data_IF_301247470446
#
_entry.id   IF_301247470446
#
_cell.length_a   1.000
_cell.length_b   1.000
_cell.length_c   1.000
_cell.angle_alpha   90.00
_cell.angle_beta   90.00
_cell.angle_gamma   90.00
#
_symmetry.space_group_name_H-M   'P 1'
#
loop_
_entity.id
_entity.type
_entity.pdbx_description
1 polymer ?
#
# COMPACT_ATOMS: atom_id res chain seq x y z
N UNK A 1 -4.37 -2.05 -14.56
CA UNK A 1 -3.83 -2.34 -13.62
C UNK A 1 -4.09 -2.04 -12.07
N UNK A 2 -3.76 -2.54 -10.42
CA UNK A 2 -4.70 -3.09 -9.62
C UNK A 2 -3.95 -1.87 -8.84
N UNK A 3 -4.61 -0.58 -8.39
CA UNK A 3 -4.43 0.56 -7.86
C UNK A 3 -4.20 0.63 -6.65
N UNK A 4 -4.49 -0.50 -5.64
CA UNK A 4 -4.28 -1.18 -4.50
C UNK A 4 -2.70 -1.53 -4.24
N UNK A 5 -1.75 -1.64 -5.47
CA UNK A 5 -0.21 -2.16 -5.28
C UNK A 5 0.38 -1.21 -5.21
N UNK A 6 -0.19 0.23 -5.21
CA UNK A 6 0.31 1.51 -5.88
C UNK A 6 0.79 2.29 -4.56
N UNK A 7 1.93 2.30 -3.89
CA UNK A 7 2.60 3.02 -3.00
C UNK A 7 3.04 4.20 -3.72
N UNK A 8 1.97 5.14 -2.68
CA UNK A 8 2.06 6.44 -2.92
C UNK A 8 3.55 7.01 -1.19
N UNK A 9 4.45 6.93 -1.90
CA UNK A 9 5.33 7.92 -1.19
C UNK A 9 5.01 9.32 -0.74
N UNK A 10 4.31 10.09 0.03
CA UNK A 10 4.40 11.22 0.54
C UNK A 10 4.96 11.11 1.84
N UNK A 11 5.84 12.46 1.97
CA UNK A 11 6.36 12.39 3.13
C UNK A 11 5.31 12.97 4.64
N UNK A 12 4.18 13.59 3.96
CA UNK A 12 3.41 13.86 5.01
C UNK A 12 2.00 12.97 5.13
N UNK A 13 1.74 11.77 4.26
CA UNK A 13 0.76 10.82 4.26
C UNK A 13 -0.05 11.23 3.53
N UNK A 14 -0.68 10.30 2.31
CA UNK A 14 -1.84 11.00 2.13
C UNK A 14 -3.09 11.51 2.95
N UNK A 15 -3.80 12.44 3.24
CA UNK A 15 -4.76 12.65 4.45
C UNK A 15 -6.14 11.93 4.39
N UNK A 16 -6.18 10.98 3.35
CA UNK A 16 -6.72 9.53 3.40
C UNK A 16 -7.00 8.38 3.92
N UNK A 17 -5.43 8.28 4.17
CA UNK A 17 -4.96 7.10 5.28
C UNK A 17 -4.72 7.70 6.14
N UNK A 18 -4.69 8.90 7.25
CA UNK A 18 -4.48 8.87 8.89
C UNK A 18 -5.41 8.39 9.34
N UNK A 19 -6.97 8.02 8.90
CA UNK A 19 -7.95 7.05 9.68
C UNK A 19 -7.66 6.12 9.79
N UNK A 20 -6.62 5.54 8.56
CA UNK A 20 -6.92 3.65 8.38
C UNK A 20 -6.01 3.43 9.50
N UNK A 21 -6.19 2.26 9.68
CA UNK A 21 -4.79 1.15 10.46
C UNK A 21 -4.09 0.63 9.75
N UNK A 22 -3.74 -0.62 10.18
CA UNK A 22 -2.78 -1.51 9.17
C UNK A 22 -4.27 -2.37 8.86
N UNK A 23 -5.35 -2.62 8.97
CA UNK A 23 -6.49 -3.95 8.36
C UNK A 23 -6.57 -2.95 7.81
N UNK A 24 -7.01 -1.88 7.67
CA UNK A 24 -7.78 -0.80 6.43
C UNK A 24 -6.88 -0.73 5.51
N UNK A 25 -5.26 -0.28 5.28
CA UNK A 25 -4.28 0.10 4.57
C UNK A 25 -4.29 -1.15 3.93
N UNK A 26 -4.19 -2.31 4.42
CA UNK A 26 -3.72 -3.83 3.64
C UNK A 26 -4.81 -4.17 2.81
N UNK A 27 -6.34 -3.92 3.21
CA UNK A 27 -7.49 -4.29 1.99
C UNK A 27 -7.85 -2.90 1.11
N UNK A 28 -7.36 -2.03 1.34
CA UNK A 28 -7.75 -0.33 0.64
C UNK A 28 -9.33 -0.49 0.90
N UNK A 29 -9.56 -0.61 2.06
CA UNK A 29 -10.99 0.11 2.80
C UNK A 29 -10.98 1.57 3.14
N UNK A 30 -10.23 2.33 2.81
CA UNK A 30 -10.28 3.80 2.82
C UNK A 30 -11.54 4.40 3.17
N UNK A 31 -11.85 4.75 4.38
CA UNK A 31 -13.19 4.86 4.57
C UNK A 31 -12.97 6.78 5.28
N UNK A 32 -12.72 7.81 4.42
CA UNK A 32 -12.32 9.04 4.93
C UNK A 32 -13.63 9.40 6.26
N UNK A 33 -14.61 8.54 6.29
CA UNK A 33 -16.31 9.24 7.10
C UNK A 33 -16.21 8.40 8.36
N UNK A 34 -15.30 7.67 8.31
CA UNK A 34 -15.40 6.65 9.77
C UNK A 34 -14.29 7.15 10.67
N UNK A 35 -14.44 7.60 11.61
CA UNK A 35 -13.38 7.97 12.65
C UNK A 35 -12.75 6.27 13.49
N UNK A 36 -13.78 5.68 12.85
CA UNK A 36 -13.35 4.22 13.86
C UNK A 36 -12.40 3.63 12.90
N UNK A 37 -11.59 2.98 13.08
CA UNK A 37 -10.47 2.29 12.61
C UNK A 37 -11.35 0.72 12.32
N UNK A 38 -11.60 -0.14 11.09
CA UNK A 38 -11.84 -1.25 11.08
C UNK A 38 -10.67 -2.67 11.77
N UNK A 39 -11.67 -3.66 12.34
CA UNK A 39 -10.81 -4.65 12.48
C UNK A 39 -11.59 -5.77 11.84
N UNK A 40 -11.10 -7.11 11.33
CA UNK A 40 -11.04 -8.28 11.18
C UNK A 40 -12.69 -8.79 11.71
N UNK A 41 -14.08 -8.99 10.74
CA UNK A 41 -15.25 -9.14 11.54
C UNK A 41 -15.91 -7.37 11.10
N UNK A 42 -15.46 -6.55 11.35
CA UNK A 42 -16.39 -5.24 11.24
C UNK A 42 -17.11 -4.90 10.09
N UNK A 43 -16.69 -5.74 8.84
CA UNK A 43 -17.48 -5.64 7.38
C UNK A 43 -18.52 -6.66 7.71
N UNK A 44 -18.79 -7.94 8.30
CA UNK A 44 -19.33 -8.83 8.13
C UNK A 44 -20.24 -8.82 9.46
N UNK A 45 -20.50 -7.49 10.08
CA UNK A 45 -20.69 -7.47 11.46
C UNK A 45 -20.63 -8.70 12.51
N UNK A 46 -19.90 -9.08 12.47
CA UNK A 46 -19.66 -10.02 13.40
C UNK A 46 -18.48 -9.56 14.35
N UNK A 47 -19.52 -8.77 15.72
CA UNK A 47 -19.02 -7.87 16.51
C UNK A 47 -18.18 -8.67 17.45
N UNK A 48 -17.94 -9.63 17.61
CA UNK A 48 -17.46 -10.76 18.75
C UNK A 48 -16.24 -10.11 19.11
N UNK A 49 -16.30 -9.06 19.68
CA UNK A 49 -15.33 -8.75 20.23
C UNK A 49 -14.83 -8.89 21.57
N UNK A 50 -13.48 -10.43 21.42
CA UNK A 50 -13.52 -11.47 22.67
C UNK A 50 -11.93 -11.94 21.84
N UNK A 51 -11.26 -12.91 22.96
CA UNK A 51 -9.77 -13.73 22.66
C UNK A 51 -9.88 -14.18 21.17
N UNK A 52 -11.08 -14.65 20.95
CA UNK A 52 -10.55 -14.87 19.24
C UNK A 52 -10.46 -14.11 18.38
N UNK A 53 -10.63 -12.90 18.20
CA UNK A 53 -9.80 -11.79 17.77
C UNK A 53 -8.16 -11.74 17.83
N UNK A 54 -8.04 -12.60 18.94
CA UNK A 54 -5.92 -12.77 18.97
C UNK A 54 -5.52 -14.28 18.68
N UNK A 55 -6.48 -14.76 18.03
CA UNK A 55 -5.60 -16.16 17.10
C UNK A 55 -5.78 -16.19 16.13
N UNK A 56 -4.78 -16.49 15.18
CA UNK A 56 -4.79 -16.80 14.07
C UNK A 56 -5.91 -17.26 13.01
N UNK A 57 -7.09 -18.09 13.53
CA UNK A 57 -7.40 -19.09 12.90
C UNK A 57 -8.93 -18.03 12.91
N UNK A 58 -9.51 -17.40 13.90
CA UNK A 58 -10.52 -16.08 14.44
C UNK A 58 -10.29 -14.74 13.52
N UNK A 59 -9.15 -14.69 13.54
CA UNK A 59 -8.46 -13.69 12.46
C UNK A 59 -9.19 -14.13 10.94
N UNK A 60 -8.63 -15.33 10.68
CA UNK A 60 -8.53 -15.51 9.15
C UNK A 60 -10.06 -16.15 8.71
N UNK A 61 -10.81 -16.58 9.69
CA UNK A 61 -12.31 -16.80 9.48
C UNK A 61 -13.11 -15.76 9.29
N UNK A 62 -12.78 -14.53 10.17
CA UNK A 62 -13.49 -13.08 9.98
C UNK A 62 -12.82 -12.63 8.51
N UNK A 63 -11.31 -12.30 8.53
CA UNK A 63 -11.40 -11.76 6.98
C UNK A 63 -12.01 -12.32 6.19
N UNK A 64 -12.08 -13.50 5.55
CA UNK A 64 -12.85 -14.46 4.76
C UNK A 64 -14.52 -13.85 4.93
N UNK A 65 -15.01 -13.70 6.06
CA UNK A 65 -16.23 -13.21 5.82
C UNK A 65 -16.73 -12.27 5.30
N UNK A 66 -15.38 -10.87 5.90
CA UNK A 66 -15.67 -9.36 5.58
C UNK A 66 -15.21 -9.30 4.19
N UNK A 67 -14.21 -10.41 3.30
CA UNK A 67 -14.37 -10.55 1.94
C UNK A 67 -14.75 -11.34 1.48
N UNK A 68 -16.00 -12.01 1.64
CA UNK A 68 -16.45 -13.00 0.80
C UNK A 68 -16.62 -13.04 -0.56
N UNK A 69 -15.81 -14.24 -1.55
CA UNK A 69 -15.64 -13.67 -2.96
C UNK A 69 -14.65 -12.50 -3.18
N UNK A 70 -13.91 -11.62 -2.23
CA UNK A 70 -13.31 -10.54 -2.73
C UNK A 70 -11.67 -11.21 -2.59
N UNK A 71 -12.00 -12.25 -1.39
CA UNK A 71 -10.48 -12.72 -0.94
C UNK A 71 -10.48 -13.86 -0.75
N UNK A 72 -9.12 -14.88 -0.64
CA UNK A 72 -9.23 -15.88 -0.06
C UNK A 72 -7.65 -16.26 0.17
N UNK A 73 -7.55 -17.40 1.33
CA UNK A 73 -6.30 -17.34 2.38
C UNK A 73 -5.75 -18.40 1.26
N UNK A 74 -4.16 -18.71 1.14
CA UNK A 74 -3.33 -19.01 0.73
C UNK A 74 -2.65 -20.19 1.15
N UNK A 75 -2.43 -21.29 0.77
CA UNK A 75 -1.58 -22.30 1.74
C UNK A 75 -0.23 -22.08 2.30
N UNK A 76 0.65 -21.15 1.42
CA UNK A 76 2.10 -20.51 1.70
C UNK A 76 1.99 -18.93 1.22
N UNK A 77 2.76 -18.72 1.63
CA UNK A 77 2.84 -16.86 2.05
C UNK A 77 3.75 -16.80 0.93
N UNK A 78 4.15 -17.84 0.06
CA UNK A 78 5.08 -17.72 -1.44
C UNK A 78 3.98 -18.33 -2.97
N UNK A 79 2.94 -18.97 -2.47
CA UNK A 79 2.01 -19.03 -3.09
C UNK A 79 1.52 -17.37 -4.17
N UNK A 80 1.68 -17.87 -5.54
CA UNK A 80 1.54 -16.69 -5.94
C UNK A 80 -0.27 -16.57 -6.14
N UNK A 81 -0.15 -15.19 -6.48
CA UNK A 81 -1.82 -14.40 -6.33
C UNK A 81 -2.17 -14.58 -8.12
N UNK A 82 -3.63 -15.18 -8.60
CA UNK A 82 -4.08 -14.70 -9.84
C UNK A 82 -4.14 -13.73 -10.28
N UNK A 83 -4.00 -13.56 -11.43
CA UNK A 83 -4.57 -12.06 -12.11
C UNK A 83 -5.60 -11.37 -11.56
N UNK A 84 -5.33 -9.99 -11.00
CA UNK A 84 -6.36 -8.94 -10.56
C UNK A 84 -6.50 -9.23 -9.43
N UNK A 85 -5.52 -10.01 -8.61
CA UNK A 85 -5.40 -9.98 -6.97
C UNK A 85 -4.14 -9.27 -6.76
N UNK A 86 -3.94 -9.05 -5.52
CA UNK A 86 -2.22 -8.71 -4.47
C UNK A 86 -2.73 -9.72 -3.19
N UNK A 87 -1.11 -9.63 -2.42
CA UNK A 87 -0.89 -10.72 -1.48
C UNK A 87 -1.05 -9.46 -0.34
N UNK A 88 -1.76 -9.95 1.16
CA UNK A 88 -1.68 -9.44 1.91
C UNK A 88 -1.46 -10.66 2.92
N UNK A 89 -0.36 -10.23 4.03
CA UNK A 89 0.09 -10.70 4.98
C UNK A 89 -0.65 -10.35 6.20
N UNK A 90 -0.41 -11.40 7.39
CA UNK A 90 -1.17 -10.97 8.72
C UNK A 90 0.26 -11.67 9.80
N UNK A 91 0.49 -11.10 11.06
CA UNK A 91 1.34 -11.42 12.06
C UNK A 91 0.16 -10.77 13.34
N UNK A 92 1.01 -11.90 14.34
CA UNK A 92 0.05 -11.16 15.59
C UNK A 92 1.59 -11.04 16.32
N UNK A 93 1.10 -10.69 17.38
CA UNK A 93 2.32 -10.53 18.97
C UNK A 93 1.77 -12.11 19.39
N UNK A 94 3.16 -12.84 19.95
CA UNK A 94 3.22 -13.84 20.47
C UNK A 94 1.90 -13.88 21.54
N UNK A 95 2.12 -12.65 22.28
CA UNK A 95 1.26 -12.84 23.88
C UNK A 95 -0.31 -12.51 23.09
N UNK A 96 -1.15 -12.54 22.30
CA UNK A 96 -2.15 -12.39 21.47
C UNK A 96 -2.30 -10.73 21.79
N UNK A 97 -1.81 -9.96 22.06
CA UNK A 97 -2.07 -8.13 22.37
C UNK A 97 -2.50 -7.66 20.72
N UNK A 98 -2.31 -7.95 19.64
CA UNK A 98 -2.46 -7.28 18.23
C UNK A 98 -1.82 -8.09 17.50
N UNK A 99 -2.25 -6.88 16.55
CA UNK A 99 -2.05 -7.74 14.66
C UNK A 99 -1.68 -6.64 14.14
N UNK A 100 -1.05 -7.46 12.98
CA UNK A 100 -0.27 -6.02 12.16
C UNK A 100 -0.60 -6.57 10.74
N UNK A 101 -0.91 -5.82 9.71
CA UNK A 101 -0.72 -6.09 7.82
C UNK A 101 0.28 -5.67 7.25
N UNK A 102 0.71 -6.41 6.56
CA UNK A 102 1.76 -5.90 5.11
C UNK A 102 0.89 -6.52 3.87
N UNK A 103 0.94 -5.27 2.80
CA UNK A 103 0.28 -5.56 1.51
C UNK A 103 1.59 -5.90 0.47
N UNK A 104 1.28 -6.32 -0.60
CA UNK A 104 2.31 -6.10 -1.66
C UNK A 104 1.99 -4.58 -2.26
N UNK A 105 3.61 -4.20 -2.58
CA UNK A 105 3.36 -3.19 -3.34
C UNK A 105 4.51 -3.10 -4.65
N UNK A 106 3.94 -3.68 -6.09
CA UNK A 106 4.26 -3.39 -7.19
C UNK A 106 5.11 -2.16 -8.15
N UNK A 107 4.50 -1.31 -6.74
CA UNK A 107 4.79 0.60 -7.79
C UNK A 107 4.93 1.20 -6.62
N UNK A 108 6.20 2.11 -6.82
CA UNK A 108 6.21 3.08 -6.01
C UNK A 108 5.57 4.57 -6.74
N UNK A 109 4.56 5.58 -5.93
CA UNK A 109 4.79 6.63 -6.73
C UNK A 109 5.94 7.96 -5.82
N UNK A 110 7.20 7.86 -5.99
CA UNK A 110 7.85 8.86 -5.32
C UNK A 110 8.43 10.10 -6.23
N UNK A 111 8.09 11.30 -5.11
CA UNK A 111 8.83 12.21 -4.85
C UNK A 111 10.00 12.74 -4.82
N UNK A 112 10.51 12.77 -5.66
CA UNK A 112 11.98 13.14 -5.42
C UNK A 112 12.12 14.26 -4.79
N UNK A 113 13.64 14.08 -3.38
CA UNK A 113 14.20 15.10 -2.70
C UNK A 113 15.10 15.76 -2.86
N UNK A 114 15.62 17.28 -2.62
CA UNK A 114 16.70 17.54 -2.65
C UNK A 114 17.76 16.64 -2.12
N UNK A 115 18.87 16.36 -2.68
CA UNK A 115 20.13 15.41 -2.28
C UNK A 115 19.50 13.83 -3.05
N UNK A 116 18.72 13.84 -3.36
CA UNK A 116 18.74 12.59 -4.19
C UNK A 116 18.85 12.70 -5.53
N UNK A 117 19.79 10.95 -5.73
CA UNK A 117 20.10 10.96 -7.24
C UNK A 117 20.08 9.70 -7.79
N UNK A 118 20.11 8.97 -8.48
CA UNK A 118 19.80 7.66 -9.41
C UNK A 118 19.98 7.23 -8.54
N UNK A 119 21.87 6.61 -7.75
CA UNK A 119 22.30 5.83 -7.56
C UNK A 119 21.27 5.53 -6.00
N UNK A 120 21.01 6.46 -5.08
CA UNK A 120 20.34 6.57 -3.90
C UNK A 120 18.77 6.49 -3.44
N UNK A 121 18.12 6.85 -5.23
CA UNK A 121 17.00 6.08 -5.34
C UNK A 121 16.76 4.82 -5.78
N UNK A 122 17.76 4.54 -6.29
CA UNK A 122 17.73 2.98 -6.75
C UNK A 122 18.48 2.01 -5.66
N UNK A 123 19.32 2.36 -4.80
CA UNK A 123 19.58 1.75 -3.54
C UNK A 123 18.48 1.50 -2.49
N UNK A 124 17.58 3.00 -1.98
CA UNK A 124 16.77 2.72 -1.57
C UNK A 124 15.47 2.15 -1.84
N UNK A 125 14.56 1.48 -3.38
CA UNK A 125 13.89 1.20 -3.46
C UNK A 125 14.67 -0.34 -4.28
N UNK A 126 15.79 -0.50 -4.10
CA UNK A 126 16.36 -1.78 -4.82
C UNK A 126 15.98 -2.16 -5.93
N UNK A 127 15.88 -1.40 -6.66
CA UNK A 127 15.89 -1.32 -8.31
C UNK A 127 16.92 -0.97 -9.24
N UNK A 128 17.38 -1.43 -10.69
CA UNK A 128 18.49 -1.13 -11.32
C UNK A 128 18.13 0.61 -11.34
N UNK A 129 19.49 1.07 -11.70
CA UNK A 129 19.56 2.49 -11.74
C UNK A 129 18.97 2.71 -13.18
N UNK A 130 18.98 1.71 -14.64
CA UNK A 130 18.58 2.09 -15.56
C UNK A 130 16.95 2.09 -15.46
N UNK A 131 16.15 1.70 -14.48
CA UNK A 131 15.17 1.54 -13.47
C UNK A 131 14.27 3.45 -13.50
N UNK A 132 15.37 3.54 -12.50
CA UNK A 132 15.37 4.59 -11.91
C UNK A 132 14.96 6.03 -13.30
N UNK A 133 16.20 5.82 -14.21
CA UNK A 133 16.57 6.75 -15.46
C UNK A 133 15.16 6.61 -15.73
N UNK A 134 14.75 5.10 -16.77
CA UNK A 134 13.56 5.49 -17.50
C UNK A 134 12.36 6.03 -17.45
N UNK A 135 12.09 5.77 -15.39
CA UNK A 135 11.16 5.98 -14.84
C UNK A 135 11.07 7.74 -15.14
N UNK A 136 12.12 8.62 -14.65
CA UNK A 136 12.50 9.60 -14.46
C UNK A 136 12.13 10.26 -16.13
N UNK A 137 12.83 9.70 -17.32
CA UNK A 137 12.39 10.33 -18.49
C UNK A 137 11.00 9.87 -19.01
N UNK A 138 10.34 9.02 -18.52
CA UNK A 138 8.75 8.61 -18.71
C UNK A 138 7.70 9.64 -18.42
N UNK A 139 7.92 10.38 -16.86
CA UNK A 139 7.59 11.22 -16.12
C UNK A 139 7.82 12.70 -16.76
N UNK A 140 8.84 12.99 -17.42
CA UNK A 140 8.75 13.98 -18.15
C UNK A 140 8.36 13.99 -19.86
N UNK A 141 8.46 13.17 -20.29
CA UNK A 141 7.61 12.80 -22.25
C UNK A 141 6.10 12.88 -21.35
N UNK A 142 5.64 12.30 -20.58
CA UNK A 142 4.05 12.58 -19.97
C UNK A 142 3.66 13.90 -19.97
N UNK A 143 4.14 14.70 -19.54
CA UNK A 143 4.19 16.20 -19.32
C UNK A 143 3.81 16.68 -20.88
N UNK A 144 5.16 17.11 -21.76
CA UNK A 144 4.76 16.99 -23.40
C UNK A 144 3.58 17.17 -23.75
N UNK A 145 3.13 15.55 -23.64
CA UNK A 145 1.86 14.90 -24.36
C UNK A 145 0.85 15.56 -23.80
N UNK A 146 0.54 15.74 -22.74
CA UNK A 146 -0.66 16.39 -22.47
C UNK A 146 -0.39 17.53 -23.10
N UNK A 147 0.07 18.43 -23.13
CA UNK A 147 -0.41 19.77 -24.02
C UNK A 147 -0.69 19.91 -25.24
N UNK A 148 -0.90 18.49 -25.94
CA UNK A 148 -1.64 18.06 -27.68
C UNK A 148 -0.69 18.57 -28.58
N UNK A 149 0.40 18.84 -28.44
CA UNK A 149 1.32 19.31 -29.43
C UNK A 149 2.29 17.97 -30.00
N UNK A 150 2.38 17.84 -31.47
CA UNK A 150 2.84 16.85 -32.31
C UNK A 150 4.20 17.06 -32.22
N UNK A 151 4.75 18.27 -32.35
CA UNK A 151 6.28 18.69 -32.47
C UNK A 151 6.23 19.45 -31.33
N UNK A 152 7.61 19.25 -30.60
CA UNK A 152 8.58 19.42 -29.74
C UNK A 152 9.02 21.13 -30.12
N UNK A 153 8.52 22.27 -29.51
CA UNK A 153 9.89 23.56 -30.00
C UNK A 153 10.75 23.35 -29.32
N UNK A 154 11.80 24.12 -29.89
CA UNK A 154 13.19 24.39 -29.73
C UNK A 154 13.56 24.89 -28.17
N UNK A 155 12.53 25.14 -26.88
CA UNK A 155 12.47 25.00 -25.66
C UNK A 155 12.70 23.98 -25.24
N UNK A 156 11.36 23.27 -25.37
CA UNK A 156 11.44 21.85 -25.21
C UNK A 156 12.23 20.61 -25.64
N UNK A 157 12.76 21.06 -26.39
CA UNK A 157 14.67 20.17 -26.99
C UNK A 157 15.59 20.50 -26.29
N UNK A 158 15.65 21.78 -26.06
CA UNK A 158 16.93 22.19 -24.88
C UNK A 158 16.08 21.56 -23.51
N UNK A 159 15.22 21.77 -22.74
CA UNK A 159 14.59 21.20 -21.55
C UNK A 159 15.34 19.81 -21.90
N UNK A 160 14.84 19.06 -22.87
CA UNK A 160 14.80 17.23 -23.20
C UNK A 160 16.47 17.11 -22.94
N UNK A 161 17.12 17.93 -23.55
CA UNK A 161 18.76 17.85 -23.97
C UNK A 161 19.48 17.87 -22.11
N UNK A 162 18.73 18.89 -21.61
CA UNK A 162 19.05 19.41 -20.37
C UNK A 162 19.13 18.07 -19.48
N UNK A 163 17.92 17.80 -19.46
CA UNK A 163 16.78 16.59 -18.76
C UNK A 163 18.06 15.20 -19.01
N UNK A 164 18.46 14.97 -20.02
CA UNK A 164 19.47 13.74 -20.73
C UNK A 164 20.48 13.80 -20.07
N UNK A 165 21.53 15.38 -19.86
CA UNK A 165 22.28 15.36 -19.19
C UNK A 165 22.45 15.04 -17.91
N UNK A 166 20.83 15.18 -17.06
CA UNK A 166 20.91 14.96 -15.51
C UNK A 166 20.54 13.47 -15.12
N UNK A 167 19.70 12.65 -16.47
CA UNK A 167 20.27 11.46 -16.28
C UNK A 167 21.38 10.99 -16.43
N UNK A 168 21.64 11.34 -16.90
CA UNK A 168 23.17 10.75 -17.51
C UNK A 168 24.51 11.14 -16.68
N UNK A 169 24.64 12.04 -15.91
CA UNK A 169 25.20 12.55 -14.44
C UNK A 169 24.60 11.97 -13.12
N UNK A 170 23.43 11.35 -13.29
CA UNK A 170 23.30 10.95 -12.17
C UNK A 170 22.06 11.71 -11.34
N UNK A 171 21.96 13.02 -11.73
CA UNK A 171 20.91 14.18 -11.27
C UNK A 171 19.73 13.99 -11.14
N UNK A 172 18.95 14.10 -10.13
CA UNK A 172 17.39 14.17 -9.87
C UNK A 172 16.84 15.70 -9.45
N UNK A 173 16.11 16.00 -10.39
CA UNK A 173 15.25 17.81 -10.36
C UNK A 173 14.27 17.06 -8.59
N UNK A 174 14.45 17.85 -7.46
CA UNK A 174 13.34 18.06 -6.61
C UNK A 174 12.18 18.18 -6.94
N UNK A 175 11.28 17.45 -6.07
CA UNK A 175 10.06 17.71 -6.42
C UNK A 175 8.84 16.93 -7.46
N UNK A 176 9.86 16.60 -8.46
CA UNK A 176 9.23 15.67 -9.16
C UNK A 176 8.88 14.27 -8.97
N UNK A 177 7.64 13.84 -8.78
CA UNK A 177 7.03 12.30 -8.48
C UNK A 177 7.32 11.31 -10.46
N UNK A 178 7.76 10.58 -9.78
CA UNK A 178 8.27 9.52 -10.81
C UNK A 178 7.23 8.32 -10.09
N UNK A 179 7.00 7.45 -11.38
CA UNK A 179 6.69 6.25 -10.58
C UNK A 179 7.44 4.65 -11.41
N UNK A 180 8.07 3.94 -9.88
CA UNK A 180 9.09 3.07 -10.04
C UNK A 180 8.04 1.50 -10.00
N UNK A 181 8.85 1.08 -10.88
CA UNK A 181 7.99 -1.26 -10.95
C UNK A 181 9.32 -1.13 -9.47
N UNK A 182 8.42 -2.07 -8.85
CA UNK A 182 8.75 -2.71 -7.13
C UNK A 182 8.58 -3.75 -6.74
N UNK A 183 9.59 -4.56 -6.32
CA UNK A 183 8.59 -5.79 -5.03
C UNK A 183 9.00 -5.93 -4.25
N UNK A 184 8.47 -4.94 -3.33
CA UNK A 184 8.39 -4.32 -1.81
C UNK A 184 7.26 -5.00 -1.28
N UNK A 185 6.99 -4.76 0.00
CA UNK A 185 6.25 -4.94 0.77
C UNK A 185 6.11 -3.40 1.56
N UNK A 186 4.21 -3.13 1.82
CA UNK A 186 4.05 -1.58 2.63
C UNK A 186 3.14 -1.96 3.86
N UNK A 187 3.42 -1.19 4.81
CA UNK A 187 2.48 -1.42 6.10
C UNK A 187 2.06 -0.15 6.33
N UNK A 188 0.66 -0.05 7.17
CA UNK A 188 0.50 1.63 8.19
C UNK A 188 0.74 0.85 9.20
N UNK A 189 1.31 1.29 10.42
CA UNK A 189 1.40 1.62 11.86
C UNK A 189 0.16 2.02 12.48
N UNK A 190 -0.35 1.54 13.50
CA UNK A 190 -1.59 1.96 14.19
C UNK A 190 -2.29 3.02 14.00
N UNK A 191 -1.95 4.25 14.60
CA UNK A 191 -2.38 5.64 14.80
C UNK A 191 -2.02 6.64 14.89
N UNK A 192 -0.58 6.65 14.04
CA UNK A 192 -0.18 7.36 13.22
C UNK A 192 1.00 7.13 12.12
N UNK A 193 1.16 8.35 11.51
CA UNK A 193 1.94 8.50 9.88
C UNK A 193 1.05 7.75 8.89
N UNK A 194 1.89 7.96 7.90
CA UNK A 194 1.36 7.28 6.59
C UNK A 194 1.95 5.66 6.74
N UNK A 195 1.45 4.91 5.42
CA UNK A 195 2.07 4.18 5.15
C UNK A 195 3.64 4.64 4.78
N UNK A 196 4.52 3.02 5.18
CA UNK A 196 6.03 2.78 5.01
C UNK A 196 6.26 1.39 4.22
N UNK A 197 7.61 1.49 3.46
CA UNK A 197 7.98 0.49 3.17
C UNK A 197 9.17 -0.15 3.44
N UNK A 198 9.56 0.44 5.24
CA UNK A 198 10.99 -0.18 5.75
C UNK A 198 9.89 -0.80 7.25
N UNK A 199 10.83 -2.06 7.37
CA UNK A 199 10.70 -2.18 8.88
C UNK A 199 11.20 -1.57 9.83
N UNK A 200 11.18 -2.35 10.99
CA UNK A 200 11.60 -1.55 12.32
C UNK A 200 13.09 -1.46 12.75
N UNK A 201 14.05 -2.00 11.97
CA UNK A 201 15.38 -1.97 11.59
C UNK A 201 15.24 -0.70 10.45
N UNK A 202 14.22 0.25 9.77
CA UNK A 202 14.39 1.31 8.71
C UNK A 202 14.67 0.69 7.44
N UNK A 203 14.95 -0.73 6.99
CA UNK A 203 15.25 -1.58 6.40
C UNK A 203 14.23 -1.72 5.20
N UNK A 204 14.13 -1.74 3.74
CA UNK A 204 13.42 -1.60 2.68
C UNK A 204 12.82 -3.17 3.08
N UNK A 205 11.69 -3.20 2.92
CA UNK A 205 10.54 -4.67 3.42
C UNK A 205 10.76 -5.34 1.53
N UNK A 206 11.48 -6.66 1.68
CA UNK A 206 11.64 -7.16 0.55
C UNK A 206 10.25 -8.58 0.74
N UNK A 207 10.45 -8.75 2.17
CA UNK A 207 9.36 -10.28 2.46
C UNK A 207 9.33 -9.70 4.29
N UNK A 208 7.92 -9.82 4.27
CA UNK A 208 7.59 -9.33 5.70
C UNK A 208 8.00 -10.72 6.76
N UNK A 209 8.02 -11.93 5.96
CA UNK A 209 8.97 -13.19 6.60
C UNK A 209 10.04 -13.35 7.64
N UNK A 210 10.90 -12.41 6.81
CA UNK A 210 11.99 -12.14 7.15
C UNK A 210 12.80 -10.41 7.72
N UNK A 211 11.20 -9.57 7.52
CA UNK A 211 11.64 -8.17 8.06
C UNK A 211 11.60 -8.12 9.75
N UNK A 212 12.05 -7.04 10.28
CA UNK A 212 12.52 -6.81 11.27
C UNK A 212 10.95 -6.44 12.07
N UNK A 213 10.33 -7.34 12.69
CA UNK A 213 8.64 -6.55 12.97
C UNK A 213 8.53 -6.48 14.53
N UNK A 214 10.29 -5.96 15.42
CA UNK A 214 10.23 -5.94 16.83
C UNK A 214 9.62 -4.22 16.57
N UNK A 215 8.95 -3.84 16.98
CA UNK A 215 8.36 -2.13 17.21
C UNK A 215 8.61 -2.02 18.97
N UNK A 216 8.80 -0.63 19.10
CA UNK A 216 8.89 -0.39 20.45
C UNK A 216 7.51 -0.71 21.17
N UNK A 217 7.30 -1.29 22.33
CA UNK A 217 6.69 -1.88 22.39
C UNK A 217 5.33 -2.63 22.05
N UNK A 218 5.80 -2.97 20.51
CA UNK A 218 4.48 -3.83 19.92
C UNK A 218 5.84 -5.00 19.21
N UNK A 219 5.66 -6.72 19.15
CA UNK A 219 6.52 -7.26 18.71
C UNK A 219 5.57 -8.36 17.97
N UNK A 220 5.54 -8.84 16.66
CA UNK A 220 4.92 -8.93 15.70
C UNK A 220 5.33 -10.34 14.53
N UNK A 221 6.30 -10.98 15.85
CA UNK A 221 6.68 -12.14 15.16
C UNK A 221 6.21 -13.42 14.94
N UNK A 222 4.84 -13.49 15.19
CA UNK A 222 4.20 -14.72 14.69
C UNK A 222 3.33 -14.72 13.62
N UNK A 223 3.71 -15.43 12.23
CA UNK A 223 3.03 -15.37 11.21
C UNK A 223 1.63 -16.29 11.23
N UNK A 224 0.49 -15.44 10.68
CA UNK A 224 -0.72 -16.10 10.84
C UNK A 224 -0.94 -16.50 9.54
N UNK A 225 -1.46 -15.91 8.67
CA UNK A 225 -1.43 -15.82 7.11
C UNK A 225 -1.20 -15.11 5.74
N UNK A 226 -1.33 -15.46 4.91
CA UNK A 226 -1.37 -15.01 3.71
C UNK A 226 -2.53 -15.18 3.25
N UNK A 227 -3.06 -13.65 1.85
CA UNK A 227 -4.56 -13.77 1.57
C UNK A 227 -4.29 -13.25 0.38
N UNK A 228 -4.94 -13.81 -1.15
CA UNK A 228 -5.16 -12.62 -2.22
C UNK A 228 -6.16 -11.77 -1.98
N UNK A 229 -5.97 -10.92 -1.95
CA UNK A 229 -7.00 -9.82 -2.09
C UNK A 229 -7.16 -9.24 -3.57
N UNK A 230 -8.84 -9.50 -3.97
CA UNK A 230 -8.63 -8.42 -5.04
C UNK A 230 -8.58 -7.42 -5.19
N UNK A 231 -8.35 -6.60 -6.09
CA UNK A 231 -8.15 -5.46 -6.54
C UNK A 231 -9.77 -4.80 -6.22
N UNK A 232 -9.13 -3.57 -5.14
CA UNK A 232 -10.52 -2.70 -4.82
C UNK A 232 -11.55 -3.39 -3.70
N UNK A 233 -10.83 -4.81 -3.26
CA UNK A 233 -11.58 -5.27 -2.70
C UNK A 233 -12.34 -4.33 -1.57
N UNK A 234 -11.62 -3.66 -1.01
CA UNK A 234 -12.23 -3.02 -0.02
C UNK A 234 -13.24 -1.56 -0.35
N UNK A 235 -13.08 -1.07 -1.43
CA UNK A 235 -14.42 -0.41 -2.04
C UNK A 235 -15.18 -1.38 -1.82
N UNK A 236 -15.64 -2.38 -2.33
CA UNK A 236 -16.71 -3.13 -2.57
C UNK A 236 -17.26 -3.89 -1.31
N UNK A 237 -16.13 -4.01 -0.10
CA UNK A 237 -16.82 -4.73 1.02
C UNK A 237 -17.40 -3.26 1.93
N UNK A 238 -17.08 -2.00 1.58
CA UNK A 238 -17.60 -1.35 2.12
C UNK A 238 -18.83 -1.27 1.83
N UNK A 239 -19.20 -0.76 0.33
CA UNK A 239 -20.42 -0.52 -0.19
C UNK A 239 -21.51 -1.42 0.14
N UNK A 240 -20.79 -2.48 0.27
CA UNK A 240 -21.68 -4.13 0.89
C UNK A 240 -22.16 -3.71 2.22
N UNK A 241 -21.09 -3.06 3.17
CA UNK A 241 -22.03 -3.03 4.56
C UNK A 241 -23.21 -1.87 4.62
N UNK A 242 -22.28 -0.62 3.82
CA UNK A 242 -22.90 0.32 3.85
C UNK A 242 -24.65 0.18 3.12
N UNK A 243 -24.67 -0.45 2.21
CA UNK A 243 -25.97 -1.00 1.53
C UNK A 243 -26.82 -2.28 2.49
N UNK A 244 -26.21 -3.16 3.54
CA UNK A 244 -26.57 -3.29 4.69
C UNK A 244 -27.15 -3.05 5.83
N UNK A 245 -26.33 -2.03 6.26
CA UNK A 245 -26.26 -1.23 7.72
C UNK A 245 -27.78 0.03 7.14
N UNK A 246 -28.15 0.38 5.95
CA UNK A 246 -29.25 1.22 5.38
C UNK A 246 -30.31 0.19 5.41
N UNK A 247 -30.18 -0.63 5.01
CA UNK A 247 -31.50 -1.59 5.22
C UNK A 247 -31.78 -2.30 6.51
N UNK A 248 -30.94 -2.01 7.59
CA UNK A 248 -31.29 -2.08 9.11
C UNK A 248 -32.09 -1.37 9.98
N UNK A 249 -31.38 0.15 9.33
CA UNK A 249 -32.31 1.26 9.81
C UNK A 249 -33.04 1.91 8.96
N UNK A 250 -34.20 1.54 9.17
CA UNK A 250 -35.69 1.75 8.81
C UNK A 250 -35.54 3.52 8.60
N UNK A 251 -36.20 4.13 8.16
CA UNK A 251 -35.96 5.16 7.89
C UNK A 251 -37.15 6.13 8.81
N UNK A 252 -36.73 6.32 9.83
CA UNK A 252 -37.88 6.97 10.97
C UNK A 252 -38.19 8.54 9.67
N UNK A 253 -39.46 7.86 9.00
CA UNK A 253 -40.34 8.79 8.36
C UNK A 253 -40.78 10.31 9.44
N UNK A 254 -40.11 11.04 9.42
CA UNK A 254 -40.60 12.50 9.74
C UNK A 254 -41.30 12.92 8.66
#
# INVERSE_FOLDING_TARGET
>A
MCSSVVFKWTPYGTQGVWHDNCYDYAFDLNNPKSPNKNVPGDMSNDKAWGLTFRNCNGIAKRVLEDYKGLAYQIPRATTPCRAGYYKVMNFVSPNGGDFHWYREARRVEYRIRPGDSVQSVAKFFRVPQTTVKAAYTKAHRARSAANGRIAMTNQELRTLNHLNEMVRTGRLRPGKVISLPVRLWSHKQGFGGGPVIVDASGKTIKNPLTANRNYPGLNYSKFCSAYCVKCRAGRTALARYRARVRKMTPRLAF
#
